data_IF_969338067738
#
_entry.id   IF_969338067738
#
_cell.length_a   1.000
_cell.length_b   1.000
_cell.length_c   1.000
_cell.angle_alpha   90.00
_cell.angle_beta   90.00
_cell.angle_gamma   90.00
#
_symmetry.space_group_name_H-M   'P 1'
#
loop_
_entity.id
_entity.type
_entity.pdbx_description
1 polymer ?
#
# COMPACT_ATOMS: atom_id res chain seq x y z
N UNK A 1 12.45 -9.42 -12.77
CA UNK A 1 11.34 -10.50 -11.78
C UNK A 1 12.41 -11.43 -11.62
N UNK A 2 12.36 -11.66 -9.91
CA UNK A 2 12.83 -12.57 -9.39
C UNK A 2 11.51 -13.37 -8.23
N UNK A 3 11.61 -14.49 -8.89
CA UNK A 3 10.78 -15.44 -7.43
C UNK A 3 11.21 -15.68 -6.47
N UNK A 4 10.66 -15.25 -4.89
CA UNK A 4 10.70 -15.49 -3.62
C UNK A 4 10.83 -16.60 -3.31
N UNK A 5 11.80 -17.50 -1.74
CA UNK A 5 10.84 -18.46 -1.58
C UNK A 5 10.08 -18.76 -1.10
N UNK A 6 9.16 -17.54 -0.69
CA UNK A 6 7.87 -18.01 -0.23
C UNK A 6 6.77 -17.90 -1.33
N UNK A 7 7.11 -17.86 -2.48
CA UNK A 7 6.46 -18.04 -3.85
C UNK A 7 5.63 -16.52 -4.34
N UNK A 8 6.64 -15.32 -3.43
CA UNK A 8 6.30 -14.11 -4.14
C UNK A 8 6.93 -13.35 -5.41
N UNK A 9 6.85 -12.79 -5.99
CA UNK A 9 7.54 -11.91 -6.98
C UNK A 9 7.95 -10.53 -6.60
N UNK A 10 9.20 -10.64 -6.89
CA UNK A 10 9.92 -9.29 -6.38
C UNK A 10 10.15 -8.72 -7.97
N UNK A 11 9.67 -7.27 -7.58
CA UNK A 11 9.27 -5.87 -8.37
C UNK A 11 9.91 -5.11 -7.71
N UNK A 12 10.61 -4.16 -8.76
CA UNK A 12 10.80 -2.92 -8.33
C UNK A 12 9.88 -1.76 -8.68
N UNK A 13 10.45 -0.29 -8.44
CA UNK A 13 9.65 0.83 -8.61
C UNK A 13 9.39 1.17 -10.11
N UNK A 14 9.09 1.39 -10.24
CA UNK A 14 9.45 2.06 -12.02
C UNK A 14 9.58 3.54 -12.17
N UNK A 15 10.99 3.56 -11.34
CA UNK A 15 11.04 5.27 -11.58
C UNK A 15 11.62 6.20 -12.68
N UNK A 16 11.06 6.89 -13.20
CA UNK A 16 11.18 8.22 -14.27
C UNK A 16 12.47 8.69 -14.21
N UNK A 17 13.16 8.96 -12.86
CA UNK A 17 14.44 9.71 -12.80
C UNK A 17 14.91 9.20 -11.57
N UNK A 18 16.19 9.53 -10.90
CA UNK A 18 17.35 8.84 -10.34
C UNK A 18 15.78 8.96 -8.72
N UNK A 19 15.88 7.58 -7.95
CA UNK A 19 14.82 7.68 -6.54
C UNK A 19 15.48 8.82 -5.51
N UNK A 20 16.83 9.44 -5.77
CA UNK A 20 17.03 10.46 -5.20
C UNK A 20 16.53 12.10 -4.72
N UNK A 21 15.60 11.78 -6.31
CA UNK A 21 15.27 13.14 -6.33
C UNK A 21 13.57 13.01 -5.42
N UNK A 22 13.24 12.38 -4.49
CA UNK A 22 11.84 12.12 -4.21
C UNK A 22 12.57 12.40 -2.68
N UNK A 23 11.93 13.49 -2.41
CA UNK A 23 12.51 14.45 -1.05
C UNK A 23 11.46 13.14 0.09
N UNK A 24 11.84 13.76 1.66
CA UNK A 24 11.16 12.69 2.83
C UNK A 24 9.94 13.79 2.74
N UNK A 25 9.40 13.10 3.25
CA UNK A 25 7.91 14.11 3.76
C UNK A 25 7.48 13.83 4.88
N UNK A 26 7.79 13.18 5.76
CA UNK A 26 7.98 12.82 7.57
C UNK A 26 7.07 13.68 8.09
N UNK A 27 7.10 15.10 8.12
CA UNK A 27 6.94 15.91 8.43
C UNK A 27 4.83 16.19 8.33
N UNK A 28 4.84 16.01 6.92
CA UNK A 28 3.52 16.34 6.46
C UNK A 28 2.77 14.96 6.91
N UNK A 29 3.33 13.82 6.62
CA UNK A 29 3.00 12.65 6.57
C UNK A 29 2.08 12.08 8.22
N UNK A 30 3.58 12.05 9.15
CA UNK A 30 3.22 12.23 10.28
C UNK A 30 2.12 13.16 10.94
N UNK A 31 1.95 14.19 10.89
CA UNK A 31 0.70 15.70 11.10
C UNK A 31 -0.68 14.84 10.29
N UNK A 32 -0.61 14.20 9.27
CA UNK A 32 -1.63 13.41 8.63
C UNK A 32 -2.65 12.19 9.51
N UNK A 33 -1.30 11.46 10.11
CA UNK A 33 -1.21 10.47 10.76
C UNK A 33 -1.82 10.55 12.11
N UNK A 34 -1.19 11.87 12.92
CA UNK A 34 -1.53 11.91 14.02
C UNK A 34 -2.48 12.51 14.16
N UNK A 35 -3.97 13.38 13.26
CA UNK A 35 -4.93 13.18 13.15
C UNK A 35 -5.84 12.33 12.53
N UNK A 36 -5.35 11.71 12.26
CA UNK A 36 -6.49 10.37 11.52
C UNK A 36 -6.35 9.27 12.50
N UNK A 37 -5.19 8.86 13.57
CA UNK A 37 -5.09 8.34 15.10
C UNK A 37 -6.00 8.75 16.08
N UNK A 38 -6.17 10.37 15.94
CA UNK A 38 -7.30 11.01 16.85
C UNK A 38 -8.53 10.31 16.95
N UNK A 39 -9.03 10.48 15.18
CA UNK A 39 -10.06 10.12 14.81
C UNK A 39 -10.60 8.64 15.30
N UNK A 40 -9.69 7.93 14.77
CA UNK A 40 -9.57 6.69 14.85
C UNK A 40 -10.00 6.25 16.40
N UNK A 41 -9.12 6.41 17.13
CA UNK A 41 -8.88 6.11 18.58
C UNK A 41 -10.87 6.27 18.80
N UNK A 42 -10.67 7.48 18.83
CA UNK A 42 -12.55 7.58 19.22
C UNK A 42 -13.43 6.54 18.63
N UNK A 43 -13.27 6.47 17.76
CA UNK A 43 -14.20 4.97 16.40
C UNK A 43 -14.30 3.98 17.14
N UNK A 44 -15.61 3.11 16.41
CA UNK A 44 -15.82 1.60 16.73
C UNK A 44 -14.43 0.83 15.88
N UNK A 45 -14.16 1.34 15.30
CA UNK A 45 -12.84 0.78 14.36
C UNK A 45 -12.04 0.43 14.01
N UNK A 46 -11.38 1.03 15.05
CA UNK A 46 -9.85 1.20 15.81
C UNK A 46 -9.16 -1.02 15.57
N UNK A 47 -9.87 -1.43 16.35
CA UNK A 47 -9.56 -2.28 16.79
C UNK A 47 -9.29 -3.44 15.42
N UNK A 48 -10.21 -3.41 14.54
CA UNK A 48 -10.41 -3.70 13.15
C UNK A 48 -9.30 -3.59 12.27
N UNK A 49 -8.82 -1.78 12.17
CA UNK A 49 -8.11 -1.11 11.88
C UNK A 49 -6.43 -1.95 12.00
N UNK A 50 -6.40 -2.32 13.61
CA UNK A 50 -5.19 -2.59 13.78
C UNK A 50 -4.60 -4.19 13.39
N UNK A 51 -5.82 -4.92 13.69
CA UNK A 51 -6.17 -6.49 12.98
C UNK A 51 -5.59 -6.61 11.67
N UNK A 52 -5.71 -5.54 10.42
CA UNK A 52 -5.79 -5.56 9.57
C UNK A 52 -4.20 -5.82 9.03
N UNK A 53 -3.33 -4.68 9.68
CA UNK A 53 -1.76 -4.29 10.06
C UNK A 53 -1.20 -5.74 10.94
N UNK A 54 -1.94 -6.45 11.77
CA UNK A 54 -1.52 -7.40 12.52
C UNK A 54 -1.49 -8.82 11.43
N UNK A 55 -2.49 -8.90 10.04
CA UNK A 55 -2.62 -9.59 9.21
C UNK A 55 -1.45 -9.39 8.27
N UNK A 56 -1.31 -8.25 8.18
CA UNK A 56 -0.24 -8.16 6.96
C UNK A 56 0.95 -8.26 7.50
N UNK A 57 1.33 -8.20 8.76
CA UNK A 57 2.73 -8.36 9.26
C UNK A 57 2.79 -10.18 9.17
N UNK A 58 1.80 -10.49 10.12
CA UNK A 58 1.88 -12.18 10.15
C UNK A 58 2.22 -12.73 8.70
N UNK A 59 1.36 -12.40 7.54
CA UNK A 59 1.81 -12.73 6.19
C UNK A 59 2.71 -12.01 5.61
N UNK A 60 3.91 -11.72 6.36
CA UNK A 60 5.20 -10.75 5.91
C UNK A 60 5.08 -9.78 4.27
N UNK A 61 3.61 -9.60 4.83
CA UNK A 61 2.95 -8.66 3.40
C UNK A 61 4.08 -6.96 4.01
N UNK A 62 4.38 -6.71 4.95
CA UNK A 62 4.71 -5.50 6.07
C UNK A 62 5.62 -6.15 6.73
N UNK A 63 6.77 -5.12 7.08
CA UNK A 63 8.11 -5.25 8.05
C UNK A 63 7.95 -3.99 8.84
N UNK A 64 8.25 -4.27 9.79
CA UNK A 64 9.33 -3.14 10.94
C UNK A 64 9.97 -2.44 10.54
N UNK A 65 10.65 -1.65 10.27
CA UNK A 65 11.57 -0.33 10.17
C UNK A 65 12.42 -0.42 11.57
N UNK A 66 13.81 -1.02 11.31
CA UNK A 66 14.52 -1.40 12.61
C UNK A 66 14.91 -0.12 13.10
N UNK A 67 15.45 0.00 14.64
CA UNK A 67 15.14 1.32 14.99
C UNK A 67 16.71 2.12 14.66
N UNK A 68 17.68 1.84 14.33
CA UNK A 68 19.06 1.98 13.48
C UNK A 68 18.59 2.43 12.28
N UNK A 69 17.49 2.36 11.65
CA UNK A 69 17.25 2.62 10.08
C UNK A 69 16.27 3.58 10.15
N UNK A 70 15.73 4.41 10.95
CA UNK A 70 14.50 5.28 11.71
C UNK A 70 15.04 6.98 10.92
N UNK A 71 16.31 7.06 11.33
CA UNK A 71 17.32 8.38 10.50
C UNK A 71 17.64 8.20 8.90
N UNK A 72 17.59 7.19 8.42
CA UNK A 72 17.88 6.93 6.71
C UNK A 72 16.58 7.81 6.26
N UNK A 73 17.05 8.50 5.29
CA UNK A 73 15.97 9.39 4.48
C UNK A 73 15.16 8.19 3.96
N UNK A 74 14.37 8.54 3.91
CA UNK A 74 12.48 7.49 3.67
C UNK A 74 11.65 8.43 3.21
N UNK A 75 10.84 8.46 2.44
CA UNK A 75 9.58 8.97 1.77
C UNK A 75 8.35 7.90 2.55
N UNK A 76 7.53 8.76 3.07
CA UNK A 76 6.24 7.95 3.54
C UNK A 76 4.95 8.24 2.84
N UNK A 77 4.05 7.24 3.25
CA UNK A 77 2.73 7.56 2.51
C UNK A 77 1.72 7.40 3.55
N UNK A 78 1.41 8.91 3.60
CA UNK A 78 0.16 8.63 4.31
C UNK A 78 -0.83 8.26 4.15
N UNK A 79 -1.20 7.30 5.37
CA UNK A 79 -2.76 6.26 5.07
C UNK A 79 -4.01 6.79 5.49
N UNK A 80 -4.72 6.37 4.97
CA UNK A 80 -6.33 6.66 5.91
C UNK A 80 -6.88 5.66 5.90
N UNK A 81 -7.44 5.02 6.77
CA UNK A 81 -8.62 3.46 6.77
C UNK A 81 -9.76 4.05 5.72
N UNK A 82 -10.62 2.97 5.04
CA UNK A 82 -11.86 3.26 4.21
C UNK A 82 -12.37 2.39 4.57
N UNK A 83 -13.53 2.44 5.63
CA UNK A 83 -14.77 1.64 6.04
C UNK A 83 -15.69 1.53 5.07
N UNK A 84 -16.13 0.25 4.23
CA UNK A 84 -17.00 -0.32 3.99
C UNK A 84 -18.19 -1.06 4.53
N UNK A 85 -18.87 -0.86 4.79
CA UNK A 85 -20.10 -1.24 6.08
C UNK A 85 -20.99 -2.38 4.83
N UNK A 86 -20.98 -2.06 3.58
CA UNK A 86 -21.74 -3.16 2.79
C UNK A 86 -20.86 -3.88 2.41
N UNK A 87 -19.41 -4.19 2.49
CA UNK A 87 -18.34 -5.20 2.39
C UNK A 87 -18.59 -6.47 2.63
N UNK A 88 -18.88 -7.92 2.48
CA UNK A 88 -19.19 -8.98 2.95
C UNK A 88 -17.88 -9.47 3.52
N UNK A 89 -16.95 -8.98 2.42
CA UNK A 89 -15.49 -9.96 3.00
C UNK A 89 -14.63 -8.76 3.87
N UNK A 90 -14.25 -7.39 3.81
CA UNK A 90 -13.41 -6.38 4.19
C UNK A 90 -14.16 -5.55 4.56
N UNK A 91 -14.53 -5.33 6.17
CA UNK A 91 -15.37 -3.91 5.99
C UNK A 91 -14.48 -2.56 6.45
N UNK A 92 -13.00 -3.28 6.14
CA UNK A 92 -11.86 -1.99 6.30
C UNK A 92 -10.68 -2.03 5.59
N UNK A 93 -10.12 -1.34 4.92
CA UNK A 93 -9.17 -1.24 3.97
C UNK A 93 -7.95 -0.32 4.31
N UNK A 94 -6.90 -0.09 4.80
CA UNK A 94 -5.86 1.06 4.55
C UNK A 94 -5.93 1.48 3.17
N UNK A 95 -5.75 2.54 2.80
CA UNK A 95 -5.52 3.58 1.72
C UNK A 95 -4.90 4.45 1.68
N UNK A 96 -3.65 4.05 0.98
CA UNK A 96 -2.13 4.95 1.00
C UNK A 96 -2.02 6.37 0.17
N UNK A 97 -1.96 7.44 0.10
CA UNK A 97 -2.01 8.39 -0.72
C UNK A 97 -0.40 8.33 -1.30
N UNK A 98 0.20 8.31 -2.52
CA UNK A 98 1.04 8.37 -3.18
C UNK A 98 1.43 9.73 -3.63
N UNK A 99 0.04 10.58 -3.80
CA UNK A 99 0.49 11.62 -4.24
C UNK A 99 0.40 12.57 -3.25
N UNK A 100 0.47 12.40 -2.11
CA UNK A 100 0.93 13.11 -1.02
C UNK A 100 2.38 14.02 -1.32
N UNK A 101 2.57 14.97 -1.14
CA UNK A 101 3.94 15.98 -1.80
C UNK A 101 3.45 17.45 -0.82
N UNK A 102 5.12 18.35 -0.32
CA UNK A 102 4.66 19.31 0.12
C UNK A 102 4.89 20.02 -1.15
N UNK A 103 4.71 21.44 -0.98
CA UNK A 103 4.20 22.70 -1.81
C UNK A 103 5.67 22.57 -2.61
N UNK A 104 5.37 22.28 -4.08
CA UNK A 104 6.98 22.93 -4.54
C UNK A 104 8.02 21.29 -4.52
N UNK A 105 7.11 20.13 -4.44
CA UNK A 105 8.07 19.02 -4.57
C UNK A 105 7.49 17.41 -5.04
N UNK A 106 8.21 17.02 -5.78
CA UNK A 106 7.29 15.94 -6.06
C UNK A 106 6.76 14.96 -5.31
N UNK A 107 5.27 14.17 -5.83
CA UNK A 107 5.28 13.14 -5.11
C UNK A 107 5.73 11.79 -5.51
N UNK A 108 5.42 10.34 -5.13
CA UNK A 108 6.00 9.60 -5.44
C UNK A 108 5.11 9.11 -6.66
N UNK A 109 4.04 9.12 -7.11
CA UNK A 109 3.57 9.13 -8.40
C UNK A 109 4.04 10.38 -9.48
N UNK A 110 4.64 11.45 -9.02
CA UNK A 110 5.27 12.12 -10.26
C UNK A 110 6.49 11.90 -10.83
N UNK A 111 7.12 10.58 -9.73
CA UNK A 111 8.36 10.28 -9.90
C UNK A 111 8.38 8.84 -10.76
N UNK A 112 7.54 8.07 -10.63
CA UNK A 112 7.02 6.59 -11.41
C UNK A 112 6.53 6.54 -12.71
N UNK A 113 6.66 5.80 -13.13
CA UNK A 113 6.43 5.60 -14.83
C UNK A 113 4.82 4.85 -14.07
N UNK A 114 4.16 5.55 -14.74
CA UNK A 114 2.51 4.26 -14.87
C UNK A 114 1.94 3.61 -15.21
N UNK A 115 3.14 3.14 -16.54
CA UNK A 115 2.68 2.09 -17.26
C UNK A 115 1.98 1.60 -18.48
N UNK A 116 2.17 1.24 -19.51
CA UNK A 116 1.01 0.78 -20.41
C UNK A 116 -0.05 0.63 -19.56
N UNK A 117 -1.03 1.02 -20.26
CA UNK A 117 -2.56 0.47 -19.47
C UNK A 117 -2.72 -0.98 -20.41
N UNK A 118 -2.61 -2.21 -19.83
CA UNK A 118 -3.02 -3.36 -20.39
C UNK A 118 -4.15 -3.79 -19.98
N UNK A 119 -5.11 -3.09 -19.37
CA UNK A 119 -6.55 -3.16 -19.17
C UNK A 119 -7.90 -3.89 -20.44
N UNK A 120 -7.94 -4.49 -20.86
CA UNK A 120 -8.86 -5.25 -22.28
C UNK A 120 -10.13 -4.54 -21.40
N UNK A 121 -10.78 -4.27 -22.88
CA UNK A 121 -11.81 -3.44 -22.93
C UNK A 121 -13.23 -4.87 -21.97
N UNK A 122 -13.84 -4.30 -21.02
CA UNK A 122 -15.06 -4.86 -20.50
C UNK A 122 -15.91 -5.54 -21.83
N UNK A 123 -16.57 -4.85 -22.78
CA UNK A 123 -16.90 -5.51 -24.15
C UNK A 123 -16.30 -6.63 -24.45
N UNK A 124 -15.30 -6.71 -24.93
CA UNK A 124 -14.07 -7.50 -25.77
C UNK A 124 -14.40 -8.62 -24.63
N UNK A 125 -14.07 -8.56 -23.34
CA UNK A 125 -13.89 -9.43 -22.41
C UNK A 125 -15.23 -10.38 -22.76
N UNK A 126 -16.39 -9.70 -22.39
CA UNK A 126 -17.76 -10.31 -22.16
C UNK A 126 -18.26 -10.78 -23.34
N UNK A 127 -17.76 -10.45 -24.81
CA UNK A 127 -18.08 -11.10 -25.91
C UNK A 127 -17.06 -12.77 -26.16
N UNK A 128 -16.24 -12.55 -25.65
CA UNK A 128 -15.20 -14.15 -25.52
C UNK A 128 -15.51 -14.79 -24.67
N UNK A 129 -16.41 -14.38 -23.44
CA UNK A 129 -16.69 -15.57 -22.12
C UNK A 129 -18.24 -16.12 -22.56
N UNK A 130 -19.22 -15.10 -23.94
CA UNK A 130 -20.34 -15.71 -24.15
C UNK A 130 -19.86 -16.68 -25.33
N UNK A 131 -18.94 -17.14 -26.02
CA UNK A 131 -18.70 -18.17 -26.96
C UNK A 131 -18.90 -19.36 -26.61
N UNK A 132 -18.68 -19.56 -25.20
CA UNK A 132 -18.75 -21.41 -24.89
C UNK A 132 -20.11 -21.01 -24.01
N UNK A 133 -20.15 -22.46 -23.74
CA UNK A 133 -21.60 -22.55 -23.06
C UNK A 133 -21.38 -22.52 -21.64
N UNK A 134 -20.32 -22.65 -21.28
CA UNK A 134 -20.22 -22.61 -19.87
C UNK A 134 -18.74 -21.64 -19.49
N UNK A 135 -18.81 -20.41 -18.38
CA UNK A 135 -18.00 -19.30 -18.27
C UNK A 135 -17.36 -20.35 -16.66
N UNK A 136 -16.24 -19.74 -16.43
CA UNK A 136 -16.21 -19.96 -15.09
C UNK A 136 -15.16 -18.74 -14.84
N UNK A 137 -15.84 -18.73 -13.42
CA UNK A 137 -14.95 -16.91 -12.92
C UNK A 137 -14.46 -17.09 -12.26
N UNK A 138 -13.24 -16.35 -11.36
CA UNK A 138 -12.71 -16.71 -10.13
C UNK A 138 -12.21 -15.16 -9.80
N UNK A 139 -12.25 -14.97 -7.86
CA UNK A 139 -11.83 -13.73 -7.98
C UNK A 139 -10.47 -14.32 -7.16
N UNK A 140 -9.00 -13.70 -7.05
CA UNK A 140 -7.98 -14.12 -6.47
C UNK A 140 -7.74 -12.69 -5.61
N UNK A 141 -7.86 -13.95 -4.31
CA UNK A 141 -7.83 -12.52 -3.39
C UNK A 141 -6.08 -12.70 -2.84
N UNK A 142 -6.50 -10.87 -2.53
CA UNK A 142 -5.01 -10.21 -2.37
C UNK A 142 -3.83 -10.28 -3.58
N UNK A 143 -4.52 -10.16 -4.82
CA UNK A 143 -3.20 -10.80 -5.70
C UNK A 143 -2.79 -9.74 -5.92
N UNK A 144 -2.55 -7.92 -5.64
CA UNK A 144 -1.34 -7.27 -5.78
C UNK A 144 -0.45 -7.45 -4.32
N UNK A 145 -0.75 -8.16 -3.39
CA UNK A 145 0.01 -8.30 -1.91
C UNK A 145 1.01 -9.48 -2.04
N UNK A 146 0.71 -10.24 -3.18
CA UNK A 146 1.92 -11.63 -4.01
C UNK A 146 3.03 -10.47 -4.40
N UNK A 147 2.93 -9.21 -4.88
CA UNK A 147 3.72 -8.70 -5.52
C UNK A 147 4.76 -7.84 -3.96
N UNK A 148 5.93 -8.75 -3.96
CA UNK A 148 7.11 -8.03 -3.15
C UNK A 148 7.87 -6.90 -3.48
N UNK A 149 7.77 -5.69 -2.85
CA UNK A 149 9.06 -4.94 -3.45
C UNK A 149 10.66 -4.73 -3.49
N UNK A 150 11.42 -4.68 -3.99
CA UNK A 150 12.69 -4.59 -3.77
C UNK A 150 13.51 -4.16 -2.61
N UNK A 151 14.37 -4.70 -2.28
CA UNK A 151 14.39 -3.78 -0.77
C UNK A 151 15.01 -2.43 -0.86
N UNK A 152 15.77 -2.56 -1.71
CA UNK A 152 16.13 -0.64 -2.39
C UNK A 152 15.33 0.18 -2.62
N UNK A 153 13.39 -0.71 -2.99
CA UNK A 153 12.81 0.37 -2.79
C UNK A 153 11.55 0.92 -2.06
N UNK A 154 11.95 0.06 -0.89
CA UNK A 154 10.76 -0.15 0.32
C UNK A 154 10.90 0.78 1.06
N UNK A 155 12.31 1.91 1.37
CA UNK A 155 12.39 2.75 1.97
C UNK A 155 11.03 3.93 1.57
N UNK A 156 10.69 4.21 -0.10
CA UNK A 156 9.91 5.08 -0.53
C UNK A 156 8.27 4.63 -0.33
N UNK A 157 8.06 3.86 0.39
CA UNK A 157 6.50 3.14 0.74
C UNK A 157 6.73 3.06 2.24
N UNK A 158 7.15 3.33 2.87
CA UNK A 158 7.06 3.55 4.15
C UNK A 158 6.14 4.31 4.85
N UNK A 159 5.60 3.68 6.22
CA UNK A 159 4.15 4.80 6.65
C UNK A 159 4.26 4.69 8.61
N UNK A 160 3.80 5.38 8.96
CA UNK A 160 3.45 5.38 9.96
C UNK A 160 2.38 4.65 10.54
N UNK A 161 2.52 3.33 11.47
CA UNK A 161 1.59 2.52 12.37
C UNK A 161 2.12 2.54 13.68
N UNK A 162 0.82 2.75 14.36
CA UNK A 162 1.42 2.45 16.40
C UNK A 162 0.90 1.46 16.03
N UNK A 163 1.61 0.38 16.66
CA UNK A 163 1.08 -0.74 17.35
C UNK A 163 1.78 -1.13 18.41
N UNK A 164 1.08 0.11 19.64
CA UNK A 164 0.54 0.83 20.92
C UNK A 164 1.89 1.35 21.29
N UNK A 165 1.52 2.33 21.66
CA UNK A 165 2.49 3.00 22.87
C UNK A 165 2.53 1.83 24.17
N UNK A 166 4.10 1.54 24.26
CA UNK A 166 4.13 0.88 25.45
C UNK A 166 3.62 1.89 26.44
N UNK A 167 2.61 1.47 27.31
CA UNK A 167 2.60 3.18 28.21
C UNK A 167 4.03 3.26 28.85
N UNK A 168 5.00 4.30 29.04
CA UNK A 168 5.80 4.58 29.79
C UNK A 168 5.15 5.27 30.33
#
# INVERSE_FOLDING_TARGET
>A
MKILPDGRYEVKLPWKCNSENLPSNKELTWKRHLRMMNKLRNGKFFEHYKNVFRQWEDLNIIERVPEVELNNECHYLPQRPVVKLDSATTKIRPVFDASAREKGKPSLNDCLYKGVNLIELIPDILDRFRIYPVGIVADIEKAFLMLSVAPKDRDYLSDFFSHAMKNN
#
